data_IF_692728598697
#
_entry.id   IF_692728598697
#
_cell.length_a   1.000
_cell.length_b   1.000
_cell.length_c   1.000
_cell.angle_alpha   90.00
_cell.angle_beta   90.00
_cell.angle_gamma   90.00
#
_symmetry.space_group_name_H-M   'P 1'
#
loop_
_entity.id
_entity.type
_entity.pdbx_description
1 polymer ?
#
# COMPACT_ATOMS: atom_id res chain seq x y z
N UNK A 1 17.31 7.49 2.64
CA UNK A 1 15.60 7.61 3.04
C UNK A 1 15.08 8.53 2.26
N UNK A 2 14.51 8.38 1.88
CA UNK A 2 13.28 9.37 0.69
C UNK A 2 12.01 9.50 1.75
N UNK A 3 11.62 11.07 1.83
CA UNK A 3 10.15 11.31 1.93
C UNK A 3 9.66 11.77 1.93
N UNK A 4 8.26 11.66 1.64
CA UNK A 4 7.14 12.62 0.62
C UNK A 4 5.93 12.96 1.44
N UNK A 5 5.43 13.78 1.24
CA UNK A 5 4.51 14.21 2.18
C UNK A 5 3.95 16.26 1.90
N UNK A 6 3.48 16.59 2.68
CA UNK A 6 3.08 18.04 2.52
C UNK A 6 3.79 18.78 2.34
N UNK A 7 3.80 19.83 2.34
CA UNK A 7 5.23 21.01 1.89
C UNK A 7 4.95 21.37 3.65
N UNK A 8 3.69 21.50 3.95
CA UNK A 8 4.16 21.89 5.90
C UNK A 8 4.54 20.82 6.27
N UNK A 9 4.48 19.57 6.14
CA UNK A 9 4.84 18.34 7.20
C UNK A 9 5.86 17.94 6.79
N UNK A 10 6.86 18.35 5.40
CA UNK A 10 8.23 18.35 4.81
C UNK A 10 8.60 19.40 5.60
N UNK A 11 8.62 20.37 5.76
CA UNK A 11 8.43 22.01 5.93
C UNK A 11 8.55 21.67 7.27
N UNK A 12 8.01 21.46 8.53
CA UNK A 12 7.95 20.95 9.55
C UNK A 12 9.13 19.74 10.25
N UNK A 13 9.23 18.97 9.11
CA UNK A 13 10.41 17.73 9.68
C UNK A 13 12.02 18.46 9.41
N UNK A 14 11.48 19.13 8.10
CA UNK A 14 13.40 20.48 7.56
C UNK A 14 13.59 21.26 9.21
N UNK A 15 12.44 21.67 10.02
CA UNK A 15 12.45 22.73 10.33
C UNK A 15 12.67 22.11 12.06
N UNK A 16 12.20 20.80 12.48
CA UNK A 16 12.53 19.98 13.41
C UNK A 16 14.10 19.34 13.03
N UNK A 17 13.91 19.18 11.90
CA UNK A 17 15.69 18.78 11.94
C UNK A 17 17.03 19.74 11.81
N UNK A 18 16.70 21.06 11.90
CA UNK A 18 17.12 22.09 12.14
C UNK A 18 17.16 22.72 13.71
N UNK A 19 16.40 21.94 14.29
CA UNK A 19 16.15 22.51 15.87
C UNK A 19 16.78 21.32 16.55
N UNK A 20 17.51 20.33 16.22
CA UNK A 20 18.21 19.30 17.09
C UNK A 20 17.54 18.59 17.82
N UNK A 21 16.00 18.67 17.61
CA UNK A 21 14.78 17.13 18.15
C UNK A 21 15.01 16.23 16.89
N UNK A 22 15.88 15.36 16.69
CA UNK A 22 16.36 14.15 15.63
C UNK A 22 15.38 12.86 15.62
N UNK A 23 14.63 13.07 14.85
CA UNK A 23 13.70 11.61 14.46
C UNK A 23 12.49 11.95 14.03
N UNK A 24 11.99 10.77 13.12
CA UNK A 24 10.59 10.77 13.00
C UNK A 24 9.64 10.90 13.73
N UNK A 25 8.88 11.76 13.51
CA UNK A 25 7.27 11.43 14.46
C UNK A 25 6.98 9.98 15.15
N UNK A 26 6.78 10.40 16.33
CA UNK A 26 6.61 9.27 16.92
C UNK A 26 5.56 8.16 16.46
N UNK A 27 4.65 8.64 16.20
CA UNK A 27 3.33 7.74 15.39
C UNK A 27 3.85 7.08 13.86
N UNK A 28 5.04 8.08 13.17
CA UNK A 28 5.92 7.20 11.94
C UNK A 28 6.47 6.53 12.34
N UNK A 29 7.42 6.58 13.46
CA UNK A 29 8.29 5.75 13.86
C UNK A 29 7.62 4.36 13.99
N UNK A 30 6.24 4.06 14.92
CA UNK A 30 5.97 2.97 15.10
C UNK A 30 5.62 2.33 14.02
N UNK A 31 4.85 2.89 13.09
CA UNK A 31 4.44 1.87 11.89
C UNK A 31 6.09 1.42 11.25
N UNK A 32 6.91 2.98 10.82
CA UNK A 32 8.15 1.79 10.55
C UNK A 32 8.57 0.65 11.01
N UNK A 33 8.62 0.76 12.18
CA UNK A 33 9.12 -0.77 13.01
C UNK A 33 8.40 -1.71 12.78
N UNK A 34 6.75 -1.46 12.01
CA UNK A 34 6.57 -2.65 11.59
C UNK A 34 6.59 -3.43 10.30
N UNK A 35 7.72 -2.42 9.76
CA UNK A 35 8.30 -3.28 8.20
C UNK A 35 9.70 -3.89 8.44
N UNK A 36 9.41 -5.49 8.31
CA UNK A 36 10.82 -5.86 8.10
C UNK A 36 12.13 -5.28 7.65
N UNK A 37 13.15 -6.00 8.40
CA UNK A 37 14.46 -4.81 7.80
C UNK A 37 14.96 -5.22 6.26
N UNK A 38 14.52 -6.67 6.30
CA UNK A 38 14.95 -7.05 4.72
C UNK A 38 14.03 -6.52 3.81
N UNK A 39 13.59 -5.59 4.20
CA UNK A 39 12.33 -5.02 2.49
C UNK A 39 13.63 -4.07 1.87
N UNK A 40 12.96 -4.59 0.64
CA UNK A 40 13.79 -3.55 -0.45
C UNK A 40 12.39 -1.80 -0.52
N UNK A 41 11.87 -2.74 -0.78
CA UNK A 41 10.27 -1.13 -1.05
C UNK A 41 9.39 -1.01 0.18
N UNK A 42 9.26 0.01 0.48
CA UNK A 42 8.64 0.24 1.53
C UNK A 42 8.02 1.73 1.78
N UNK A 43 6.70 1.29 2.10
CA UNK A 43 6.08 3.11 2.48
C UNK A 43 5.40 3.06 3.73
N UNK A 44 5.30 3.54 4.26
CA UNK A 44 5.10 4.43 5.99
C UNK A 44 3.89 5.72 5.76
N UNK A 45 2.95 5.99 6.44
CA UNK A 45 2.14 7.03 6.48
C UNK A 45 1.46 7.06 8.02
N UNK A 46 1.07 8.15 7.94
CA UNK A 46 0.13 8.98 9.14
C UNK A 46 -0.70 10.10 8.50
N UNK A 47 -2.35 9.63 8.95
CA UNK A 47 -2.80 11.00 8.94
C UNK A 47 -3.79 10.72 7.86
N UNK A 48 -3.85 9.58 7.16
CA UNK A 48 -4.48 8.93 5.98
C UNK A 48 -4.10 9.21 4.75
N UNK A 49 -3.96 8.46 4.12
CA UNK A 49 -3.84 8.45 2.24
C UNK A 49 -4.12 9.81 1.72
N UNK A 50 -4.94 10.33 1.88
CA UNK A 50 -5.29 11.91 1.09
C UNK A 50 -4.62 12.88 2.12
N UNK A 51 -3.58 12.59 2.70
CA UNK A 51 -2.45 14.20 3.29
C UNK A 51 -1.45 13.01 2.97
N UNK A 52 -1.45 12.55 1.85
CA UNK A 52 0.10 11.85 0.43
C UNK A 52 -0.65 12.90 -0.37
N UNK A 53 0.22 14.37 -1.08
CA UNK A 53 -0.32 14.70 -2.25
C UNK A 53 0.51 13.77 -3.15
N UNK A 54 -0.66 12.63 -3.66
CA UNK A 54 -0.25 11.98 -5.08
C UNK A 54 -0.32 12.70 -6.39
N UNK A 55 -0.76 14.22 -6.34
CA UNK A 55 -0.97 14.49 -7.51
C UNK A 55 -2.25 14.54 -8.73
N UNK A 56 -2.93 13.37 -7.91
CA UNK A 56 -4.35 13.02 -8.82
C UNK A 56 -5.45 13.77 -8.80
N UNK A 57 -6.03 14.20 -9.91
CA UNK A 57 -6.79 14.80 -9.92
C UNK A 57 -8.50 13.99 -9.38
N UNK A 58 -9.12 14.80 -8.82
CA UNK A 58 -10.58 14.10 -7.96
C UNK A 58 -11.36 13.67 -8.39
N UNK A 59 -11.71 14.18 -9.69
CA UNK A 59 -12.19 13.41 -10.69
C UNK A 59 -12.13 12.25 -11.54
N UNK A 60 -10.47 12.41 -11.46
CA UNK A 60 -10.22 10.52 -12.16
C UNK A 60 -10.54 9.35 -11.57
N UNK A 61 -10.24 8.15 -12.63
CA UNK A 61 -10.07 7.30 -12.27
C UNK A 61 -9.45 6.41 -10.86
N UNK A 62 -7.96 7.23 -10.46
CA UNK A 62 -7.20 7.30 -9.80
C UNK A 62 -7.41 8.24 -8.82
N UNK A 63 -8.20 9.28 -8.78
CA UNK A 63 -8.96 10.01 -7.40
C UNK A 63 -10.28 8.60 -6.69
N UNK A 64 -10.89 8.23 -7.51
CA UNK A 64 -11.81 7.40 -7.00
C UNK A 64 -11.23 6.27 -6.36
N UNK A 65 -10.47 5.99 -6.94
CA UNK A 65 -9.11 4.24 -6.13
C UNK A 65 -8.95 4.96 -5.06
N UNK A 66 -8.66 6.53 -4.84
CA UNK A 66 -7.58 6.99 -3.57
C UNK A 66 -8.67 7.43 -2.56
N UNK A 67 -10.14 7.91 -3.18
CA UNK A 67 -11.58 7.91 -2.17
C UNK A 67 -11.78 6.36 -1.10
N UNK A 68 -11.43 5.21 -2.18
CA UNK A 68 -11.56 3.94 -1.49
C UNK A 68 -10.91 3.78 0.18
N UNK A 69 -9.87 4.45 -0.11
CA UNK A 69 -9.06 4.45 1.32
C UNK A 69 -9.48 5.78 2.38
N UNK A 70 -10.16 6.37 2.11
CA UNK A 70 -10.74 7.90 3.20
C UNK A 70 -10.81 6.95 4.59
N UNK A 71 -11.13 6.19 4.66
CA UNK A 71 -11.54 5.28 6.10
C UNK A 71 -9.90 5.04 6.77
N UNK A 72 -8.72 5.24 6.17
CA UNK A 72 -7.37 5.20 6.69
C UNK A 72 -7.03 5.98 6.95
N UNK A 73 -6.06 6.21 8.06
CA UNK A 73 -6.02 6.91 9.35
C UNK A 73 -4.00 6.60 9.25
N UNK A 74 -3.62 5.54 9.36
CA UNK A 74 -2.21 5.00 9.17
C UNK A 74 -1.80 3.82 8.29
N UNK A 75 -0.47 3.99 7.94
CA UNK A 75 -0.22 2.44 7.86
C UNK A 75 0.81 1.88 6.84
N UNK A 76 1.49 0.86 6.53
CA UNK A 76 2.20 0.30 6.06
C UNK A 76 2.26 -0.58 4.73
N UNK A 77 2.94 -0.15 3.83
CA UNK A 77 2.98 -1.13 2.65
C UNK A 77 4.68 -1.26 2.29
N UNK A 78 4.52 -3.11 1.82
CA UNK A 78 6.52 -3.28 2.12
C UNK A 78 6.27 -4.28 0.56
N UNK A 79 7.27 -4.35 -0.22
CA UNK A 79 7.32 -5.27 -0.73
C UNK A 79 8.82 -5.69 -0.90
N UNK A 80 8.61 -7.43 -0.67
CA UNK A 80 10.26 -7.68 -0.51
C UNK A 80 10.39 -9.03 -2.30
N UNK A 81 11.39 -8.39 -2.50
CA UNK A 81 11.23 -9.78 -3.96
C UNK A 81 12.53 -10.59 -4.11
N UNK A 82 13.31 -11.01 -2.47
CA UNK A 82 14.53 -11.91 -2.32
C UNK A 82 13.98 -13.09 -2.69
N UNK A 83 12.88 -13.74 -2.53
CA UNK A 83 12.70 -15.14 -2.72
C UNK A 83 11.25 -15.52 -3.33
N UNK A 84 10.94 -14.72 -4.25
CA UNK A 84 10.14 -14.46 -5.15
C UNK A 84 9.50 -12.88 -4.77
N UNK A 85 8.18 -12.57 -5.37
CA UNK A 85 7.39 -11.08 -5.03
C UNK A 85 6.66 -11.78 -3.75
N UNK A 86 6.65 -10.93 -2.48
CA UNK A 86 5.74 -11.06 -1.24
C UNK A 86 5.38 -9.43 -1.26
N UNK A 87 4.33 -9.38 -0.94
CA UNK A 87 3.57 -8.02 -0.88
C UNK A 87 3.06 -7.76 0.74
N UNK A 88 3.06 -7.11 1.66
CA UNK A 88 2.29 -6.55 2.63
C UNK A 88 2.21 -5.41 3.19
N UNK A 89 0.98 -5.51 3.32
CA UNK A 89 0.53 -3.85 3.65
C UNK A 89 -0.51 -4.24 5.44
N UNK A 90 -0.41 -3.09 6.25
CA UNK A 90 -1.11 -3.00 7.58
C UNK A 90 -1.37 -1.31 7.09
N UNK A 91 -2.89 -1.44 7.63
CA UNK A 91 -3.77 -0.36 7.29
C UNK A 91 -4.61 -0.04 8.70
N UNK A 92 -4.47 0.68 9.40
CA UNK A 92 -5.50 1.23 10.51
C UNK A 92 -5.90 2.00 9.78
N UNK A 93 -7.74 1.60 9.93
CA UNK A 93 -8.67 2.62 9.97
C UNK A 93 -9.29 3.09 10.92
N UNK A 94 -9.93 4.43 10.80
CA UNK A 94 -10.66 5.00 12.01
C UNK A 94 -11.92 4.53 12.45
N UNK A 95 -12.79 3.10 12.31
CA UNK A 95 -13.69 2.65 12.46
C UNK A 95 -13.63 1.14 12.13
N UNK A 96 -14.21 0.10 12.47
CA UNK A 96 -14.11 -1.33 12.26
C UNK A 96 -14.74 -1.53 10.80
N UNK A 97 -15.96 -0.35 11.23
CA UNK A 97 -16.67 -0.18 10.28
C UNK A 97 -15.59 -0.19 8.53
N UNK A 98 -15.27 1.25 8.77
CA UNK A 98 -13.98 1.27 7.43
C UNK A 98 -13.40 0.26 7.25
N UNK A 99 -12.80 -0.25 8.28
CA UNK A 99 -11.45 -1.28 7.92
C UNK A 99 -12.59 -2.23 6.97
N UNK A 100 -13.45 -3.11 7.79
CA UNK A 100 -14.70 -3.88 7.03
C UNK A 100 -14.87 -3.68 5.43
N UNK A 101 -15.15 -2.54 5.13
CA UNK A 101 -15.71 -1.88 3.93
C UNK A 101 -14.49 -1.53 2.77
N UNK A 102 -12.92 -1.57 4.00
CA UNK A 102 -11.57 -1.50 2.63
C UNK A 102 -11.71 -2.98 2.39
N UNK A 103 -11.47 -3.88 3.17
CA UNK A 103 -11.38 -5.23 3.00
C UNK A 103 -12.51 -5.93 1.95
N UNK A 104 -13.71 -5.07 2.23
CA UNK A 104 -14.25 -6.20 0.89
C UNK A 104 -14.00 -5.11 -0.58
N UNK A 105 -13.54 -3.58 -0.08
CA UNK A 105 -13.38 -3.54 -1.40
C UNK A 105 -12.57 -3.76 -2.24
N UNK A 106 -11.52 -4.49 -1.57
CA UNK A 106 -9.82 -5.18 -1.88
C UNK A 106 -11.00 -6.49 -2.26
N UNK A 107 -11.46 -7.33 -1.89
CA UNK A 107 -11.99 -8.37 -2.18
C UNK A 107 -12.75 -8.24 -3.66
N UNK A 108 -13.32 -7.15 -3.93
CA UNK A 108 -14.44 -6.54 -4.92
C UNK A 108 -13.17 -6.41 -5.92
N UNK A 109 -12.13 -5.58 -5.80
CA UNK A 109 -11.36 -5.49 -6.98
C UNK A 109 -10.40 -6.35 -7.55
N UNK A 110 -10.22 -7.47 -6.62
CA UNK A 110 -9.53 -8.84 -7.08
C UNK A 110 -9.84 -9.84 -7.92
N UNK A 111 -11.65 -9.94 -7.38
CA UNK A 111 -12.80 -10.42 -7.94
C UNK A 111 -13.27 -9.68 -9.86
N UNK A 112 -12.66 -8.19 -9.90
CA UNK A 112 -13.26 -7.55 -10.91
C UNK A 112 -12.07 -7.74 -11.84
N UNK A 113 -10.61 -7.96 -11.17
CA UNK A 113 -9.49 -7.93 -11.85
C UNK A 113 -9.58 -9.53 -12.58
N UNK A 114 -9.79 -10.30 -11.90
CA UNK A 114 -10.18 -11.98 -12.39
C UNK A 114 -10.98 -11.76 -13.73
N UNK A 115 -12.30 -11.33 -13.44
CA UNK A 115 -13.38 -11.42 -14.51
C UNK A 115 -12.81 -10.40 -15.93
N UNK A 116 -12.10 -9.70 -15.61
CA UNK A 116 -11.23 -8.85 -16.69
C UNK A 116 -10.61 -9.42 -17.20
N UNK A 117 -9.63 -10.37 -16.58
CA UNK A 117 -8.59 -11.15 -17.28
C UNK A 117 -8.93 -11.96 -18.14
N UNK A 118 -8.28 -12.19 -19.72
CA UNK A 118 -8.69 -12.75 -20.56
C UNK A 118 -8.10 -14.78 -20.18
N UNK A 119 -8.90 -14.69 -20.38
CA UNK A 119 -8.54 -16.76 -19.95
C UNK A 119 -7.43 -17.23 -20.45
N UNK A 120 -6.48 -16.66 -21.65
CA UNK A 120 -5.38 -17.20 -21.76
C UNK A 120 -4.15 -16.56 -21.00
N UNK A 121 -4.42 -15.68 -19.74
CA UNK A 121 -3.35 -15.44 -18.55
C UNK A 121 -3.39 -16.07 -17.55
N UNK A 122 -3.16 -17.35 -17.35
CA UNK A 122 -3.06 -18.34 -15.67
C UNK A 122 -2.28 -17.88 -14.79
N UNK A 123 -1.19 -17.28 -15.32
CA UNK A 123 -0.47 -16.71 -14.22
C UNK A 123 -1.19 -15.33 -13.70
N UNK A 124 -2.06 -14.49 -14.14
CA UNK A 124 -2.33 -13.57 -13.30
C UNK A 124 -3.49 -14.72 -12.46
N UNK A 125 -4.26 -14.90 -12.65
CA UNK A 125 -5.33 -15.74 -11.66
C UNK A 125 -4.29 -15.92 -10.49
N UNK A 126 -3.39 -16.86 -10.46
CA UNK A 126 -2.71 -17.54 -9.56
C UNK A 126 -2.10 -16.00 -8.82
N UNK A 127 -1.93 -14.93 -9.23
CA UNK A 127 -1.55 -13.53 -8.67
C UNK A 127 -2.56 -13.52 -7.44
N UNK A 128 -3.85 -13.02 -8.02
CA UNK A 128 -5.22 -12.77 -7.31
C UNK A 128 -5.47 -13.68 -6.37
N UNK A 129 -5.11 -15.22 -6.96
CA UNK A 129 -5.21 -15.94 -5.85
C UNK A 129 -4.29 -16.13 -4.60
N UNK A 130 -3.34 -15.33 -4.59
CA UNK A 130 -2.25 -15.22 -3.65
C UNK A 130 -2.51 -13.88 -2.81
N UNK A 131 -3.69 -12.89 -3.43
CA UNK A 131 -3.88 -11.63 -2.49
C UNK A 131 -5.01 -12.14 -1.74
N UNK A 132 -4.51 -12.15 -0.36
CA UNK A 132 -5.09 -12.15 1.12
C UNK A 132 -5.88 -11.09 1.73
N UNK A 133 -6.81 -10.82 2.31
CA UNK A 133 -7.12 -9.67 2.88
C UNK A 133 -8.49 -9.81 3.70
N UNK A 134 -7.24 -9.55 5.11
CA UNK A 134 -8.08 -9.99 6.56
C UNK A 134 -8.55 -8.73 7.52
N UNK A 135 -9.39 -8.31 7.91
CA UNK A 135 -9.13 -7.60 9.07
C UNK A 135 -9.43 -7.98 10.34
N UNK A 136 -9.06 -7.20 11.27
CA UNK A 136 -9.34 -7.32 12.93
C UNK A 136 -9.41 -6.29 13.47
N UNK A 137 -10.67 -6.09 14.11
CA UNK A 137 -11.19 -5.26 14.87
C UNK A 137 -11.30 -3.84 13.78
N UNK A 138 -10.56 -2.51 13.57
CA UNK A 138 -10.15 -1.08 12.95
C UNK A 138 -8.74 -1.72 11.96
N UNK A 139 -8.10 -2.46 12.04
CA UNK A 139 -6.74 -2.65 11.59
C UNK A 139 -7.69 -3.98 9.88
N UNK A 140 -6.72 -3.22 8.99
CA UNK A 140 -6.60 -4.54 7.89
C UNK A 140 -5.67 -4.62 7.59
N UNK A 141 -5.12 -6.20 7.30
CA UNK A 141 -3.85 -6.68 6.69
C UNK A 141 -4.19 -7.46 5.07
N UNK A 142 -3.69 -6.78 4.62
CA UNK A 142 -3.27 -6.87 2.75
C UNK A 142 -2.06 -7.83 2.21
N UNK A 143 -2.00 -9.17 2.40
CA UNK A 143 -0.71 -9.77 2.06
C UNK A 143 -1.16 -10.65 0.46
N UNK A 144 0.15 -10.79 -0.45
CA UNK A 144 0.36 -11.62 -1.60
C UNK A 144 1.65 -12.35 -1.43
N UNK A 145 2.04 -13.08 -1.77
CA UNK A 145 2.65 -13.85 -1.88
C UNK A 145 3.35 -14.89 -3.43
N UNK A 146 3.54 -14.81 -4.25
CA UNK A 146 4.11 -15.62 -5.56
C UNK A 146 5.57 -16.04 -5.33
N UNK A 147 5.27 -17.66 -5.61
CA UNK A 147 6.86 -18.09 -5.55
C UNK A 147 7.77 -17.48 -6.66
N UNK A 148 8.81 -17.78 -6.92
CA UNK A 148 9.80 -17.67 -8.19
C UNK A 148 9.04 -18.02 -8.80
N UNK A 149 9.60 -17.48 -10.39
CA UNK A 149 9.33 -17.37 -11.53
C UNK A 149 8.54 -17.22 -12.36
N UNK A 150 7.29 -16.58 -11.65
CA UNK A 150 6.00 -15.67 -11.96
C UNK A 150 6.28 -14.39 -12.13
N UNK A 151 7.32 -13.95 -11.47
CA UNK A 151 7.65 -12.43 -11.56
C UNK A 151 7.44 -12.10 -12.74
N UNK A 152 8.78 -12.39 -13.81
CA UNK A 152 9.07 -11.93 -14.67
C UNK A 152 8.65 -11.97 -15.84
N UNK A 153 6.69 -12.81 -15.50
CA UNK A 153 6.06 -12.46 -16.90
C UNK A 153 5.22 -11.20 -16.39
N UNK A 154 5.06 -11.31 -14.44
CA UNK A 154 4.19 -10.15 -14.13
C UNK A 154 4.73 -8.81 -14.29
N UNK A 155 6.12 -8.78 -14.08
CA UNK A 155 6.79 -7.52 -14.95
C UNK A 155 6.72 -7.00 -16.23
N UNK A 156 7.11 -7.80 -17.19
CA UNK A 156 6.85 -7.60 -18.84
C UNK A 156 5.41 -7.23 -18.51
N UNK A 157 4.29 -7.83 -18.35
CA UNK A 157 3.23 -7.60 -18.73
C UNK A 157 2.67 -6.19 -18.23
N UNK A 158 3.00 -5.46 -16.93
CA UNK A 158 2.77 -4.40 -16.71
C UNK A 158 3.88 -3.59 -16.82
N UNK A 159 5.48 -3.40 -16.76
CA UNK A 159 6.20 -2.74 -17.39
C UNK A 159 6.49 -2.14 -18.94
N UNK A 160 5.47 -2.41 -19.67
CA UNK A 160 4.94 -2.62 -21.48
C UNK A 160 6.40 -1.97 -21.96
N UNK A 161 7.63 -2.41 -21.61
CA UNK A 161 9.06 -1.96 -22.34
C UNK A 161 8.60 -1.76 -23.82
N UNK A 162 7.87 -0.67 -24.60
CA UNK A 162 7.95 -0.78 -25.85
C UNK A 162 9.56 -0.70 -26.47
#
# INVERSE_FOLDING_TARGET
TAAVGRTADLRALIDLRNQGNHGLPSALKTEVSTIPAATQVWIAFTGGLQSLNFGVADESNAGQAVRMFRGVDSGTAAINLQNGFRFAARLQCKTPNDAKHLRDAVKGLIGFARLSTRQNQPDLFKLYDAVQANNDGSQVEVTAQVPPGIEDKFLDLWLKRK
#
